data_IF_414688416716
#
_entry.id   IF_414688416716
#
_cell.length_a   1.000
_cell.length_b   1.000
_cell.length_c   1.000
_cell.angle_alpha   90.00
_cell.angle_beta   90.00
_cell.angle_gamma   90.00
#
_symmetry.space_group_name_H-M   'P 1'
#
loop_
_entity.id
_entity.type
_entity.pdbx_description
1 polymer ?
#
# COMPACT_ATOMS: atom_id res chain seq x y z
N UNK A 1 -6.55 39.63 -2.06
CA UNK A 1 -5.35 40.22 -2.65
C UNK A 1 -4.88 38.52 -3.38
N UNK A 2 -4.68 38.74 -4.63
CA UNK A 2 -4.14 37.79 -5.08
C UNK A 2 -2.88 37.38 -5.13
N UNK A 3 -2.57 36.30 -4.20
CA UNK A 3 -1.41 35.38 -4.14
C UNK A 3 -1.08 34.88 -5.29
N UNK A 4 0.33 35.19 -5.94
CA UNK A 4 0.98 34.50 -6.92
C UNK A 4 1.97 33.92 -6.12
N UNK A 5 2.20 32.66 -6.83
CA UNK A 5 3.04 31.72 -6.49
C UNK A 5 4.32 31.71 -7.44
N UNK A 6 5.65 31.79 -6.89
CA UNK A 6 6.66 32.23 -7.80
C UNK A 6 7.89 30.98 -8.11
N UNK A 7 7.61 30.21 -7.18
CA UNK A 7 7.91 28.69 -6.83
C UNK A 7 7.68 27.89 -6.77
N UNK A 8 6.84 26.71 -7.25
CA UNK A 8 6.27 25.50 -6.84
C UNK A 8 6.59 24.30 -7.72
N UNK A 9 6.02 22.92 -7.18
CA UNK A 9 5.84 21.99 -7.66
C UNK A 9 4.88 21.19 -7.19
N UNK A 10 4.24 20.44 -7.91
CA UNK A 10 3.06 19.53 -7.61
C UNK A 10 4.10 18.30 -8.15
N UNK A 11 3.66 16.65 -7.15
CA UNK A 11 4.17 15.17 -6.95
C UNK A 11 3.00 14.94 -7.16
N UNK A 12 2.44 14.12 -8.37
CA UNK A 12 1.43 13.41 -8.32
C UNK A 12 1.90 12.03 -8.37
N UNK A 13 1.43 11.01 -7.14
CA UNK A 13 1.73 9.73 -6.85
C UNK A 13 0.93 8.66 -7.56
N UNK A 14 2.04 8.05 -8.10
CA UNK A 14 0.48 6.25 -8.52
C UNK A 14 1.43 5.79 -7.70
N UNK A 15 1.30 4.45 -6.88
CA UNK A 15 2.25 3.30 -6.15
C UNK A 15 1.46 2.12 -6.29
N UNK A 16 2.26 1.36 -6.76
CA UNK A 16 2.01 0.13 -7.42
C UNK A 16 2.49 -1.19 -5.99
N UNK A 17 1.75 -2.34 -6.53
CA UNK A 17 2.17 -3.50 -6.25
C UNK A 17 3.09 -4.23 -7.25
N UNK A 18 3.86 -4.63 -7.23
CA UNK A 18 4.11 -5.69 -8.83
C UNK A 18 4.81 -6.80 -8.48
N UNK A 19 4.51 -7.60 -7.16
CA UNK A 19 5.12 -8.73 -6.71
C UNK A 19 5.49 -8.84 -5.27
N UNK A 20 6.27 -9.58 -5.06
CA UNK A 20 6.89 -9.71 -3.85
C UNK A 20 8.32 -9.26 -3.89
N UNK A 21 9.79 -9.43 -2.94
CA UNK A 21 10.94 -8.95 -2.51
C UNK A 21 11.44 -8.97 -4.08
N UNK A 22 12.16 -7.53 -4.43
CA UNK A 22 13.09 -7.59 -5.91
C UNK A 22 14.67 -6.88 -4.92
N UNK A 23 15.20 -7.58 -5.71
CA UNK A 23 16.98 -7.63 -5.47
C UNK A 23 17.12 -6.17 -6.22
N UNK A 24 17.21 -5.38 -5.57
CA UNK A 24 17.42 -3.62 -6.30
C UNK A 24 19.10 -3.89 -7.01
N UNK A 25 19.94 -3.88 -6.33
CA UNK A 25 21.46 -4.31 -6.92
C UNK A 25 21.30 -5.01 -8.20
N UNK A 26 20.61 -5.83 -8.62
CA UNK A 26 20.09 -6.62 -9.82
C UNK A 26 19.33 -6.16 -10.63
N UNK A 27 18.29 -5.21 -10.16
CA UNK A 27 17.41 -4.18 -10.87
C UNK A 27 18.35 -3.01 -11.60
N UNK A 28 19.33 -2.52 -10.32
CA UNK A 28 20.21 -1.21 -10.74
C UNK A 28 20.83 -1.98 -12.07
N UNK A 29 21.86 -2.75 -12.40
CA UNK A 29 22.37 -3.67 -12.90
C UNK A 29 21.56 -3.71 -14.56
N UNK A 30 20.40 -4.17 -14.51
CA UNK A 30 19.48 -4.34 -15.84
C UNK A 30 19.53 -3.23 -16.37
N UNK A 31 18.72 -1.82 -15.66
CA UNK A 31 18.42 -0.61 -15.92
C UNK A 31 19.61 0.21 -16.16
N UNK A 32 20.96 -0.08 -15.38
CA UNK A 32 22.35 0.73 -15.86
C UNK A 32 22.82 0.07 -17.56
N UNK A 33 22.67 -1.53 -17.42
CA UNK A 33 22.99 -1.58 -19.51
C UNK A 33 22.04 -1.32 -20.35
N UNK A 34 21.24 -1.13 -20.17
CA UNK A 34 20.03 -0.17 -21.26
C UNK A 34 20.52 1.04 -21.60
N UNK A 35 21.49 1.90 -20.73
CA UNK A 35 21.65 2.86 -20.66
C UNK A 35 23.17 3.63 -21.44
N UNK A 36 23.24 3.64 -23.03
CA UNK A 36 24.29 4.03 -23.30
C UNK A 36 24.44 5.43 -23.39
N UNK A 37 24.53 5.68 -21.95
CA UNK A 37 24.78 7.38 -21.49
C UNK A 37 25.89 7.24 -20.12
N UNK A 38 25.80 8.11 -19.83
CA UNK A 38 27.57 8.46 -18.68
C UNK A 38 26.40 7.71 -17.55
N UNK A 39 26.90 6.70 -16.77
CA UNK A 39 26.94 6.50 -15.25
C UNK A 39 25.64 6.97 -15.01
N UNK A 40 24.30 6.73 -14.83
CA UNK A 40 23.07 7.61 -14.03
C UNK A 40 23.76 6.97 -12.50
N UNK A 41 23.85 8.05 -11.91
CA UNK A 41 24.74 8.13 -10.71
C UNK A 41 23.15 8.22 -9.55
N UNK A 42 22.11 7.34 -9.43
CA UNK A 42 21.26 7.63 -8.61
C UNK A 42 21.25 8.17 -7.74
N UNK A 43 21.81 8.74 -7.40
CA UNK A 43 21.90 9.66 -5.82
C UNK A 43 20.78 10.38 -5.89
N UNK A 44 19.18 9.92 -5.45
CA UNK A 44 18.72 11.57 -4.50
C UNK A 44 18.85 10.66 -3.13
N UNK A 45 18.86 11.59 -2.03
CA UNK A 45 19.38 11.28 -0.90
C UNK A 45 17.74 11.07 0.23
N UNK A 46 17.40 10.21 -0.57
CA UNK A 46 16.71 9.74 0.51
C UNK A 46 17.19 9.13 2.07
N UNK A 47 18.23 8.32 2.11
CA UNK A 47 19.18 8.33 3.25
C UNK A 47 18.74 9.68 4.10
N UNK A 48 18.63 11.25 3.78
CA UNK A 48 19.11 11.83 4.85
C UNK A 48 17.15 11.48 5.50
N UNK A 49 16.53 11.65 4.60
CA UNK A 49 14.87 11.67 5.49
C UNK A 49 14.63 9.82 6.32
N UNK A 50 15.13 8.79 5.32
CA UNK A 50 14.91 7.65 5.45
C UNK A 50 15.88 6.38 5.91
N UNK A 51 15.95 6.30 7.03
CA UNK A 51 18.04 5.33 7.33
C UNK A 51 17.04 4.12 6.86
N UNK A 52 16.64 4.03 5.67
CA UNK A 52 16.14 2.13 5.56
C UNK A 52 17.40 1.40 5.00
N UNK A 53 17.73 0.15 5.60
CA UNK A 53 18.78 -1.03 5.32
C UNK A 53 18.72 -0.70 3.57
N UNK A 54 17.89 -1.06 2.59
CA UNK A 54 18.00 -0.77 1.34
C UNK A 54 17.12 0.56 0.55
N UNK A 55 18.25 1.48 0.37
CA UNK A 55 17.46 2.26 -0.05
C UNK A 55 16.91 2.02 -1.20
N UNK A 56 15.49 3.00 -1.68
CA UNK A 56 14.97 2.64 -2.88
C UNK A 56 15.72 2.88 -4.06
N UNK A 57 15.86 2.30 -5.46
CA UNK A 57 16.33 2.70 -6.50
C UNK A 57 15.29 3.72 -7.27
N UNK A 58 15.44 4.46 -7.43
CA UNK A 58 15.20 6.15 -8.49
C UNK A 58 15.46 5.80 -9.51
N UNK A 59 14.74 5.92 -10.49
CA UNK A 59 15.14 5.68 -11.95
C UNK A 59 14.12 6.57 -12.81
N UNK A 60 14.63 7.08 -13.70
CA UNK A 60 13.99 8.04 -14.56
C UNK A 60 13.08 7.79 -15.49
N UNK A 61 12.03 7.91 -16.15
CA UNK A 61 10.83 8.05 -16.68
C UNK A 61 11.02 8.72 -17.90
N UNK A 62 11.54 9.89 -17.71
CA UNK A 62 11.82 10.97 -18.97
C UNK A 62 10.69 12.26 -18.50
N UNK A 63 10.16 12.74 -19.79
CA UNK A 63 9.69 13.86 -19.90
C UNK A 63 8.84 14.05 -20.41
N UNK A 64 7.33 13.95 -19.94
CA UNK A 64 5.99 14.25 -21.24
C UNK A 64 5.28 15.93 -21.02
N UNK A 65 4.35 15.81 -21.75
CA UNK A 65 3.27 17.05 -21.79
C UNK A 65 2.17 16.75 -21.39
N UNK A 66 1.57 16.99 -20.10
CA UNK A 66 -0.08 16.70 -19.57
C UNK A 66 -0.75 17.62 -20.32
N UNK A 67 -1.88 17.38 -20.70
CA UNK A 67 -2.99 18.56 -21.69
C UNK A 67 -4.18 18.49 -20.55
N UNK A 68 -4.14 19.44 -19.64
CA UNK A 68 -5.21 19.90 -18.73
C UNK A 68 -6.06 20.81 -19.30
N UNK A 69 -7.45 20.91 -18.90
CA UNK A 69 -8.43 22.22 -19.08
C UNK A 69 -7.57 23.66 -18.98
N UNK A 70 -7.05 23.29 -18.22
CA UNK A 70 -6.25 24.85 -17.59
C UNK A 70 -5.15 24.79 -18.67
N UNK A 71 -4.34 24.12 -19.52
CA UNK A 71 -3.69 24.75 -19.80
C UNK A 71 -2.35 22.70 -20.29
N UNK A 72 -1.33 23.30 -21.24
CA UNK A 72 -0.50 21.78 -21.21
C UNK A 72 0.74 22.66 -20.61
N UNK A 73 1.44 21.26 -19.35
CA UNK A 73 2.01 21.31 -18.50
C UNK A 73 2.93 20.34 -18.68
N UNK A 74 4.15 20.77 -18.82
CA UNK A 74 5.43 19.95 -18.95
C UNK A 74 6.18 19.40 -17.69
N UNK A 75 5.97 18.35 -18.02
CA UNK A 75 6.33 17.09 -16.57
C UNK A 75 7.36 16.17 -17.06
N UNK A 76 8.10 16.12 -15.84
CA UNK A 76 8.77 15.01 -15.33
C UNK A 76 8.49 13.66 -14.75
N UNK A 77 8.51 12.47 -14.75
CA UNK A 77 8.29 11.47 -14.92
C UNK A 77 9.25 10.80 -14.19
N UNK A 78 9.43 9.75 -13.10
CA UNK A 78 10.62 8.95 -12.27
C UNK A 78 9.45 8.04 -11.25
N UNK A 79 10.40 6.81 -11.39
CA UNK A 79 9.93 5.92 -10.35
C UNK A 79 10.55 5.51 -8.98
N UNK A 80 10.23 5.21 -8.08
CA UNK A 80 11.13 4.75 -6.53
C UNK A 80 10.59 3.03 -6.77
N UNK A 81 12.04 2.32 -7.05
CA UNK A 81 11.74 1.00 -7.00
C UNK A 81 12.08 0.67 -5.25
N UNK A 82 10.99 -0.53 -4.51
CA UNK A 82 11.41 -0.44 -3.06
C UNK A 82 11.47 -2.15 -3.15
N UNK A 83 12.39 -2.50 -2.41
CA UNK A 83 12.72 -3.74 -2.45
C UNK A 83 11.92 -4.93 -1.40
N UNK A 84 10.39 -4.42 -1.12
CA UNK A 84 9.59 -5.28 -1.11
C UNK A 84 8.21 -5.19 -1.80
N UNK A 85 8.69 -4.97 -3.59
CA UNK A 85 7.85 -5.07 -4.31
C UNK A 85 6.91 -4.11 -4.91
N UNK A 86 7.26 -2.80 -4.04
CA UNK A 86 6.72 -1.84 -4.97
C UNK A 86 7.06 -0.44 -5.58
N UNK A 87 6.15 -0.47 -6.56
CA UNK A 87 7.25 0.74 -7.49
C UNK A 87 5.61 2.40 -7.34
N UNK A 88 6.26 3.15 -7.00
CA UNK A 88 6.10 4.94 -6.95
C UNK A 88 6.21 5.34 -8.18
N UNK A 89 5.15 5.45 -8.74
CA UNK A 89 5.92 6.24 -9.82
C UNK A 89 5.19 8.27 -9.68
N UNK A 90 5.97 8.85 -10.25
CA UNK A 90 5.78 9.99 -9.71
C UNK A 90 5.75 11.24 -10.88
N UNK A 91 4.64 12.05 -11.30
CA UNK A 91 4.44 13.00 -12.21
C UNK A 91 5.09 14.59 -11.52
N UNK A 92 6.11 14.75 -11.95
CA UNK A 92 6.78 15.94 -11.28
C UNK A 92 6.00 17.47 -11.83
N UNK A 93 5.34 18.16 -12.06
CA UNK A 93 4.59 19.41 -12.55
C UNK A 93 5.30 20.62 -12.20
N UNK A 94 6.17 21.59 -12.50
CA UNK A 94 6.55 22.78 -12.17
C UNK A 94 5.41 23.39 -11.89
N UNK A 95 4.79 23.91 -11.04
CA UNK A 95 3.87 25.41 -10.91
C UNK A 95 4.39 26.74 -11.60
N UNK A 96 3.95 26.62 -12.60
CA UNK A 96 3.51 28.27 -13.45
C UNK A 96 3.92 29.13 -12.97
N UNK A 97 4.87 29.97 -12.93
CA UNK A 97 5.69 31.19 -12.38
C UNK A 97 4.11 32.35 -12.60
N UNK A 98 3.83 32.95 -11.07
CA UNK A 98 2.84 33.68 -11.14
C UNK A 98 1.47 33.35 -11.38
N UNK A 99 1.05 32.10 -10.98
CA UNK A 99 0.23 30.82 -10.85
C UNK A 99 -0.43 31.59 -9.22
N UNK A 100 -2.13 31.95 -9.72
CA UNK A 100 -2.48 32.66 -8.52
C UNK A 100 -3.09 30.89 -8.04
N UNK A 101 -3.11 31.78 -6.51
CA UNK A 101 -4.06 30.37 -6.03
C UNK A 101 -5.36 29.53 -6.12
N UNK A 102 -6.20 30.40 -6.82
CA UNK A 102 -7.45 29.67 -7.21
C UNK A 102 -7.27 29.13 -8.76
N UNK A 103 -5.98 29.67 -9.48
CA UNK A 103 -5.40 28.81 -10.31
C UNK A 103 -4.70 27.55 -9.97
N UNK A 104 -4.22 27.70 -9.10
CA UNK A 104 -3.65 26.00 -8.29
C UNK A 104 -4.69 25.56 -8.29
N UNK A 105 -6.05 25.68 -7.53
CA UNK A 105 -6.70 24.76 -6.82
C UNK A 105 -7.47 24.09 -7.97
N UNK A 106 -7.89 25.27 -9.15
CA UNK A 106 -8.26 24.46 -10.36
C UNK A 106 -7.67 23.49 -11.39
N UNK A 107 -5.97 23.49 -10.82
CA UNK A 107 -5.34 22.41 -11.37
C UNK A 107 -5.33 21.23 -10.51
N UNK A 108 -5.36 21.55 -9.32
CA UNK A 108 -5.74 20.28 -8.23
C UNK A 108 -6.81 20.23 -8.49
N UNK A 109 -8.11 20.29 -8.50
CA UNK A 109 -9.49 19.45 -9.01
C UNK A 109 -9.34 19.20 -10.82
N UNK A 110 -8.31 19.16 -11.27
CA UNK A 110 -8.17 18.58 -12.69
C UNK A 110 -7.43 17.55 -12.70
N UNK A 111 -6.50 17.63 -11.73
CA UNK A 111 -5.57 16.47 -11.83
C UNK A 111 -6.03 15.23 -10.87
N UNK A 112 -7.24 15.74 -10.03
CA UNK A 112 -7.87 14.46 -9.27
C UNK A 112 -8.44 13.59 -9.85
N UNK A 113 -9.35 14.20 -11.03
CA UNK A 113 -9.90 13.37 -11.95
C UNK A 113 -9.89 12.86 -13.34
N UNK A 114 -8.30 13.24 -13.66
CA UNK A 114 -7.91 13.22 -14.48
C UNK A 114 -7.46 11.59 -15.17
N UNK A 115 -7.82 10.89 -16.02
CA UNK A 115 -7.89 9.34 -15.92
C UNK A 115 -5.84 9.39 -17.09
N UNK A 116 -5.71 10.72 -17.58
CA UNK A 116 -4.92 10.56 -18.17
C UNK A 116 -3.38 10.50 -17.72
N UNK A 117 -3.34 10.94 -16.37
CA UNK A 117 -2.33 10.92 -15.32
C UNK A 117 -2.05 9.52 -15.26
N UNK A 118 -3.34 8.64 -14.67
CA UNK A 118 -3.53 6.78 -14.07
C UNK A 118 -2.86 5.92 -15.17
N UNK A 119 -3.44 6.30 -16.82
CA UNK A 119 -2.82 5.61 -17.91
C UNK A 119 -1.40 5.92 -18.19
N UNK A 120 -0.67 7.27 -18.11
CA UNK A 120 0.05 7.71 -17.78
C UNK A 120 1.36 6.67 -17.16
N UNK A 121 0.95 6.87 -15.98
CA UNK A 121 1.60 6.18 -14.32
C UNK A 121 1.40 4.72 -15.00
N UNK A 122 0.36 4.14 -15.53
CA UNK A 122 0.23 2.42 -15.52
C UNK A 122 1.11 2.23 -16.70
N UNK A 123 1.46 2.62 -17.90
CA UNK A 123 1.96 2.51 -18.91
C UNK A 123 3.57 3.14 -18.70
N UNK A 124 4.15 3.66 -17.51
CA UNK A 124 5.33 4.00 -17.20
C UNK A 124 6.17 2.49 -16.25
N UNK A 125 4.63 2.30 -15.39
CA UNK A 125 4.90 1.32 -14.25
C UNK A 125 5.07 -0.09 -14.91
N UNK A 126 4.36 -0.70 -16.16
CA UNK A 126 4.27 -1.76 -16.95
C UNK A 126 6.03 -2.31 -17.73
N UNK A 127 6.15 -0.77 -18.37
CA UNK A 127 7.13 -0.63 -18.86
C UNK A 127 8.65 -0.75 -17.94
N UNK A 128 8.40 -0.49 -17.13
CA UNK A 128 9.57 -0.51 -16.03
C UNK A 128 9.49 -2.18 -15.55
N UNK A 129 8.16 -2.34 -14.94
CA UNK A 129 8.13 -3.72 -14.39
C UNK A 129 8.82 -4.95 -15.16
N UNK A 130 8.13 -4.72 -16.68
CA UNK A 130 8.68 -5.78 -17.91
C UNK A 130 10.44 -5.93 -17.67
N UNK A 131 10.89 -4.69 -17.54
CA UNK A 131 12.79 -4.73 -17.63
C UNK A 131 12.77 -5.43 -16.32
N UNK A 132 12.42 -5.30 -15.19
CA UNK A 132 12.93 -5.45 -13.83
C UNK A 132 12.61 -6.69 -13.41
N UNK A 133 11.35 -7.35 -14.31
CA UNK A 133 10.66 -8.82 -13.90
C UNK A 133 11.73 -9.78 -13.32
N UNK A 134 12.94 -9.97 -13.74
CA UNK A 134 13.67 -11.17 -13.76
C UNK A 134 14.35 -10.76 -12.00
N UNK A 135 13.86 -9.78 -11.58
CA UNK A 135 14.76 -9.60 -10.20
C UNK A 135 13.83 -9.48 -9.10
N UNK A 136 11.80 -10.04 -9.78
CA UNK A 136 10.71 -10.03 -8.46
C UNK A 136 10.69 -11.38 -8.58
N UNK A 137 10.37 -11.28 -6.90
CA UNK A 137 9.59 -12.53 -6.47
C UNK A 137 8.58 -12.93 -6.46
N UNK A 138 8.41 -13.85 -7.09
CA UNK A 138 6.38 -14.04 -7.25
C UNK A 138 5.95 -12.27 -7.83
N UNK A 139 5.61 -12.41 -9.00
CA UNK A 139 5.36 -11.30 -10.03
C UNK A 139 3.60 -11.44 -9.43
N UNK A 140 2.97 -10.44 -9.08
CA UNK A 140 1.47 -10.26 -9.01
C UNK A 140 1.22 -9.36 -10.23
N UNK A 141 -0.38 -9.26 -10.21
CA UNK A 141 -1.27 -8.02 -11.27
C UNK A 141 -1.82 -8.03 -10.08
N UNK A 142 -2.11 -7.01 -9.29
CA UNK A 142 -3.06 -6.29 -8.69
C UNK A 142 -3.73 -5.08 -9.37
N UNK A 143 -5.14 -4.64 -9.52
CA UNK A 143 -5.11 -3.50 -10.33
C UNK A 143 -5.51 -2.14 -9.63
N UNK A 144 -4.96 -2.79 -8.10
CA UNK A 144 -5.39 -1.55 -7.16
C UNK A 144 -4.10 -0.85 -7.36
N UNK A 145 -4.02 0.67 -7.34
CA UNK A 145 -3.21 1.24 -7.03
C UNK A 145 -3.62 2.62 -5.62
N UNK A 146 -2.08 3.26 -4.80
CA UNK A 146 -2.50 4.35 -3.93
C UNK A 146 -2.17 5.84 -4.95
N UNK A 147 -3.00 6.86 -5.06
CA UNK A 147 -3.16 7.89 -5.46
C UNK A 147 -2.65 8.97 -5.00
N UNK A 148 -2.01 10.12 -4.96
CA UNK A 148 -1.32 11.24 -3.58
C UNK A 148 -1.10 12.16 -4.47
N UNK A 149 -1.49 13.32 -4.18
CA UNK A 149 -0.94 14.75 -4.26
C UNK A 149 -0.51 15.50 -3.35
N UNK A 150 1.12 15.80 -3.93
CA UNK A 150 1.95 16.58 -2.77
C UNK A 150 2.31 17.89 -3.66
N UNK A 151 1.57 19.06 -2.98
CA UNK A 151 1.51 20.27 -3.45
C UNK A 151 2.89 21.31 -2.62
N UNK A 152 3.98 21.38 -3.50
CA UNK A 152 4.94 22.01 -2.43
C UNK A 152 4.98 23.50 -2.97
N UNK A 153 5.66 24.50 -2.19
CA UNK A 153 5.31 26.17 -2.24
C UNK A 153 6.60 26.34 -1.88
N UNK A 154 7.60 26.52 -2.44
CA UNK A 154 9.14 27.37 -2.20
C UNK A 154 9.01 28.67 -1.90
N UNK A 155 8.35 29.39 -2.59
CA UNK A 155 8.00 30.84 -3.04
C UNK A 155 6.94 31.24 -3.29
N UNK A 156 5.81 32.09 -2.44
CA UNK A 156 4.55 32.61 -3.00
C UNK A 156 5.15 34.13 -2.46
N UNK A 157 3.84 34.78 -3.11
CA UNK A 157 3.97 36.78 -2.38
C UNK A 157 3.13 36.88 -1.03
N UNK A 158 3.48 36.98 0.03
CA UNK A 158 3.09 37.25 0.60
C UNK A 158 3.24 35.94 2.54
N UNK A 159 4.22 35.24 1.90
CA UNK A 159 4.46 33.99 2.15
C UNK A 159 5.94 34.34 3.36
N UNK A 160 5.27 35.15 4.41
CA UNK A 160 6.32 35.29 5.42
C UNK A 160 6.14 34.53 6.70
N UNK A 161 4.75 34.25 6.96
CA UNK A 161 4.35 33.56 8.09
C UNK A 161 3.28 32.42 7.42
N UNK A 162 3.95 31.01 6.97
CA UNK A 162 3.25 29.86 6.49
C UNK A 162 2.10 30.16 7.17
N UNK A 163 1.34 29.91 8.70
CA UNK A 163 0.35 30.15 9.36
C UNK A 163 -0.56 31.04 9.06
N UNK A 164 -0.50 32.34 8.60
CA UNK A 164 -1.09 32.91 8.65
C UNK A 164 -1.36 33.39 6.89
N UNK A 165 0.01 32.84 6.08
CA UNK A 165 -0.33 32.30 4.89
C UNK A 165 -1.37 31.61 4.33
N UNK A 166 -1.25 30.14 5.02
CA UNK A 166 -2.14 29.14 4.59
C UNK A 166 -3.82 29.57 4.96
N UNK A 167 -4.20 30.53 5.98
CA UNK A 167 -5.42 31.04 6.24
C UNK A 167 -5.77 32.18 5.35
N UNK A 168 -5.15 33.14 4.59
CA UNK A 168 -5.29 33.97 3.81
C UNK A 168 -5.59 33.12 2.26
N UNK A 169 -5.38 32.06 2.14
CA UNK A 169 -5.17 31.80 0.51
C UNK A 169 -6.32 30.84 0.50
N UNK A 170 -6.85 30.20 1.85
CA UNK A 170 -7.62 29.14 2.09
C UNK A 170 -7.05 28.16 1.67
N UNK A 171 -6.05 27.51 2.37
CA UNK A 171 -5.65 26.15 2.31
C UNK A 171 -6.48 25.06 1.99
N UNK A 172 -7.62 24.84 2.69
CA UNK A 172 -8.52 23.61 2.74
C UNK A 172 -9.27 23.37 1.10
N UNK A 173 -9.42 24.59 0.33
CA UNK A 173 -9.97 24.57 -1.09
C UNK A 173 -8.89 23.75 -1.79
N UNK A 174 -7.45 23.96 -1.39
CA UNK A 174 -6.32 22.72 -1.84
C UNK A 174 -6.30 21.68 -2.14
N UNK A 175 -6.52 21.40 -1.17
CA UNK A 175 -5.93 19.75 0.42
C UNK A 175 -7.25 19.36 -0.52
N UNK A 176 -8.16 19.39 -0.66
CA UNK A 176 -9.83 18.58 -0.97
C UNK A 176 -9.77 18.81 -2.12
N UNK A 177 -9.05 19.87 -2.66
CA UNK A 177 -9.15 19.71 -4.67
C UNK A 177 -10.85 20.65 -5.01
N UNK A 178 -11.31 21.21 -4.15
CA UNK A 178 -12.60 21.46 -4.22
C UNK A 178 -12.74 22.77 -4.73
N UNK A 179 -12.77 23.20 -5.94
CA UNK A 179 -13.18 23.84 -6.76
C UNK A 179 -14.26 25.09 -7.45
N UNK A 180 -15.27 24.47 -6.63
CA UNK A 180 -16.74 24.78 -7.29
C UNK A 180 -17.70 24.93 -5.83
N UNK A 181 -17.30 24.26 -4.82
CA UNK A 181 -18.00 24.51 -3.54
C UNK A 181 -17.35 25.27 -2.63
N UNK A 182 -18.42 26.35 -1.77
CA UNK A 182 -17.47 26.74 -0.57
C UNK A 182 -17.56 25.75 0.51
N UNK A 183 -16.44 25.55 1.20
CA UNK A 183 -16.11 24.62 2.44
C UNK A 183 -16.75 25.70 3.45
N UNK A 184 -17.41 24.53 4.42
CA UNK A 184 -17.72 25.04 5.61
C UNK A 184 -16.86 25.20 6.43
N UNK A 185 -17.39 26.69 7.38
CA UNK A 185 -16.04 27.03 8.20
C UNK A 185 -15.52 26.06 8.93
N UNK A 186 -15.92 25.30 9.76
CA UNK A 186 -15.94 23.78 10.82
C UNK A 186 -14.99 22.79 9.84
N UNK A 187 -15.23 22.89 8.54
CA UNK A 187 -14.02 21.91 7.46
C UNK A 187 -13.05 22.80 7.10
N UNK A 188 -13.16 24.22 6.88
CA UNK A 188 -11.66 24.88 6.86
C UNK A 188 -11.22 24.40 8.32
N UNK A 189 -12.01 25.05 9.42
CA UNK A 189 -10.78 24.92 10.49
C UNK A 189 -9.77 23.67 11.05
N UNK A 190 -10.72 22.59 10.73
CA UNK A 190 -10.30 21.42 10.73
C UNK A 190 -9.54 20.61 10.09
N UNK A 191 -9.28 21.41 9.04
CA UNK A 191 -7.68 21.11 7.84
C UNK A 191 -6.83 21.99 8.43
N UNK A 192 -6.79 23.59 8.46
CA UNK A 192 -5.79 23.86 8.97
C UNK A 192 -5.35 23.62 10.80
N UNK A 193 -6.63 23.26 11.33
CA UNK A 193 -5.73 22.79 12.79
C UNK A 193 -4.47 21.97 12.82
N UNK A 194 -4.69 20.55 11.34
CA UNK A 194 -4.39 19.80 11.23
C UNK A 194 -2.60 20.59 10.60
N UNK A 195 -2.41 21.43 10.76
CA UNK A 195 -1.32 21.81 10.34
C UNK A 195 0.05 21.97 11.13
N UNK A 196 1.09 21.31 10.64
CA UNK A 196 2.46 20.77 11.38
C UNK A 196 3.27 21.93 10.95
N UNK A 197 4.10 22.67 12.34
CA UNK A 197 5.15 23.58 12.05
C UNK A 197 5.88 23.18 12.87
N UNK A 198 7.43 23.12 12.49
CA UNK A 198 8.83 22.44 12.93
C UNK A 198 9.92 24.02 13.29
N UNK A 199 9.77 24.42 12.19
CA UNK A 199 10.18 25.95 12.00
C UNK A 199 9.39 27.42 11.82
N UNK A 200 10.19 28.55 12.07
CA UNK A 200 8.78 29.56 11.60
C UNK A 200 8.88 29.79 9.85
N UNK A 201 9.51 28.91 8.87
CA UNK A 201 9.49 29.61 8.01
C UNK A 201 8.77 27.93 6.96
N UNK A 202 8.81 26.82 7.87
CA UNK A 202 7.89 25.70 7.35
C UNK A 202 6.96 25.15 7.83
N UNK A 203 5.91 24.78 6.64
CA UNK A 203 4.87 23.75 7.73
C UNK A 203 4.23 23.03 6.29
N UNK A 204 3.80 22.14 7.11
CA UNK A 204 2.92 21.36 6.42
C UNK A 204 1.74 20.58 6.82
N UNK A 205 0.44 20.58 5.82
CA UNK A 205 -1.13 19.75 5.85
C UNK A 205 -1.21 18.69 4.94
N UNK A 206 -1.06 17.62 6.12
CA UNK A 206 -1.54 16.16 5.07
C UNK A 206 -2.90 15.90 5.69
N UNK A 207 -3.25 15.65 4.56
CA UNK A 207 -4.94 14.85 4.77
C UNK A 207 -4.22 13.49 3.72
N UNK A 208 -5.90 12.75 3.86
CA UNK A 208 -6.01 11.39 2.96
C UNK A 208 -5.77 11.65 1.62
N UNK A 209 -6.23 12.53 0.62
CA UNK A 209 -6.17 12.54 -0.95
C UNK A 209 -4.65 13.27 -1.13
N UNK A 210 -4.37 14.30 -0.53
CA UNK A 210 -3.13 15.59 -0.49
C UNK A 210 -2.57 16.28 0.51
N UNK A 211 -1.40 16.67 0.39
CA UNK A 211 -0.98 17.14 1.39
C UNK A 211 -0.07 18.58 0.59
N UNK A 212 -0.24 19.99 1.29
CA UNK A 212 0.43 20.92 1.26
C UNK A 212 1.46 21.34 2.45
N UNK A 213 3.08 21.15 1.74
CA UNK A 213 4.18 21.53 1.99
C UNK A 213 4.56 23.00 2.02
N UNK A 214 4.98 23.93 2.67
CA UNK A 214 5.74 24.89 2.27
C UNK A 214 6.68 24.76 3.20
N UNK A 215 8.23 24.92 1.93
CA UNK A 215 9.32 24.50 1.98
C UNK A 215 10.19 25.29 1.58
N UNK A 216 10.40 26.69 1.97
CA UNK A 216 11.36 27.52 1.18
C UNK A 216 12.96 27.09 1.33
N UNK A 217 13.11 26.03 1.61
CA UNK A 217 14.47 25.48 0.97
C UNK A 217 14.40 24.72 0.02
N UNK A 218 13.33 23.93 -0.22
CA UNK A 218 13.47 23.51 -1.35
C UNK A 218 13.53 22.09 -1.06
N UNK A 219 14.26 21.57 -0.27
CA UNK A 219 14.28 20.17 0.44
C UNK A 219 13.02 19.06 0.08
N UNK A 220 13.00 18.39 0.28
CA UNK A 220 11.90 16.93 -0.30
C UNK A 220 11.48 16.40 0.47
N UNK A 221 12.24 15.94 1.70
CA UNK A 221 11.94 14.78 2.45
C UNK A 221 11.15 15.39 3.36
N UNK A 222 9.88 15.64 3.54
CA UNK A 222 8.68 15.65 3.87
C UNK A 222 7.82 14.72 2.48
N UNK A 223 8.18 15.18 1.51
CA UNK A 223 7.19 14.40 0.20
C UNK A 223 7.94 13.14 0.06
N UNK A 224 9.09 12.63 0.26
CA UNK A 224 9.82 11.18 0.83
C UNK A 224 9.14 10.85 1.73
N UNK A 225 8.89 11.35 3.16
CA UNK A 225 7.89 10.56 4.12
C UNK A 225 6.58 10.52 3.57
N UNK A 226 6.19 10.68 3.17
CA UNK A 226 4.73 11.06 2.46
C UNK A 226 4.88 9.55 1.81
N UNK A 227 5.53 9.91 0.85
CA UNK A 227 5.38 8.81 -0.22
C UNK A 227 5.57 7.54 0.13
N UNK A 228 6.54 7.54 1.38
CA UNK A 228 7.04 6.31 2.08
C UNK A 228 5.70 5.89 2.85
N UNK A 229 5.48 6.67 3.52
CA UNK A 229 3.76 6.52 4.25
C UNK A 229 2.96 6.10 2.61
N UNK A 230 2.75 6.51 1.99
CA UNK A 230 2.21 5.86 1.12
C UNK A 230 2.25 4.11 0.24
N UNK A 231 3.24 4.07 0.41
CA UNK A 231 3.62 3.09 0.23
C UNK A 231 3.36 1.77 1.28
N UNK A 232 3.52 2.18 2.46
CA UNK A 232 2.39 0.92 3.76
C UNK A 232 0.95 0.98 3.36
N UNK A 233 0.32 2.21 3.46
CA UNK A 233 -1.25 2.27 2.72
C UNK A 233 -1.20 1.08 1.94
N UNK A 234 -0.73 1.00 0.70
CA UNK A 234 -0.90 0.00 -0.47
C UNK A 234 -0.82 -0.99 0.12
N UNK A 235 0.46 -1.87 0.97
CA UNK A 235 0.60 -2.84 1.62
C UNK A 235 -0.59 -3.54 2.10
N UNK A 236 -1.07 -2.48 3.09
CA UNK A 236 -2.37 -2.61 3.95
C UNK A 236 -3.48 -2.94 3.10
N UNK A 237 -3.73 -2.10 2.02
CA UNK A 237 -4.61 -2.27 1.33
C UNK A 237 -4.28 -3.89 0.34
N UNK A 238 -3.26 -3.95 0.25
CA UNK A 238 -3.06 -5.73 -0.59
C UNK A 238 -3.68 -6.80 0.07
N UNK A 239 -3.02 -6.62 1.37
CA UNK A 239 -3.31 -7.70 2.60
C UNK A 239 -4.70 -7.83 2.49
N UNK A 240 -5.19 -6.55 3.57
CA UNK A 240 -6.70 -6.71 3.75
C UNK A 240 -7.43 -7.37 2.26
N UNK A 241 -7.13 -7.00 1.01
CA UNK A 241 -7.76 -7.76 -0.45
C UNK A 241 -7.32 -8.82 -0.70
N UNK A 242 -6.44 -9.77 -0.10
CA UNK A 242 -5.79 -11.15 -0.19
C UNK A 242 -6.70 -12.10 0.47
N UNK A 243 -6.84 -10.91 2.17
CA UNK A 243 -7.25 -12.10 3.06
C UNK A 243 -8.94 -11.91 3.03
N UNK A 244 -9.44 -11.01 2.21
CA UNK A 244 -10.83 -10.94 1.73
C UNK A 244 -11.72 -12.23 0.97
N UNK A 245 -10.40 -12.08 0.13
CA UNK A 245 -10.26 -13.64 -1.05
C UNK A 245 -10.42 -14.62 -0.95
N UNK A 246 -9.55 -14.77 0.16
CA UNK A 246 -9.35 -16.49 0.87
C UNK A 246 -10.52 -16.62 1.87
N UNK A 247 -11.03 -15.78 2.60
CA UNK A 247 -12.19 -15.71 3.59
C UNK A 247 -13.42 -16.49 2.34
N UNK A 248 -13.67 -15.59 1.35
CA UNK A 248 -14.86 -16.08 0.36
C UNK A 248 -14.79 -17.22 -0.56
N UNK A 249 -12.97 -17.54 -0.68
CA UNK A 249 -13.00 -19.04 -1.07
C UNK A 249 -13.58 -20.44 -0.18
N UNK A 250 -13.06 -20.08 1.34
CA UNK A 250 -13.20 -20.86 1.72
C UNK A 250 -15.34 -20.94 2.53
N UNK A 251 -15.41 -20.17 2.60
CA UNK A 251 -17.73 -19.55 2.30
C UNK A 251 -17.76 -20.76 1.16
N UNK A 252 -16.95 -20.33 0.16
CA UNK A 252 -17.69 -20.99 -0.93
C UNK A 252 -17.37 -22.25 -1.18
N UNK A 253 -16.20 -22.42 -0.45
CA UNK A 253 -15.91 -24.36 -0.31
C UNK A 253 -16.95 -25.05 0.57
N UNK A 254 -17.05 -24.23 1.50
CA UNK A 254 -18.02 -25.15 2.70
C UNK A 254 -19.54 -24.94 2.47
N UNK A 255 -19.88 -24.18 1.84
CA UNK A 255 -21.73 -24.13 1.24
C UNK A 255 -21.79 -25.15 -0.56
N UNK A 256 -20.94 -25.38 -0.83
CA UNK A 256 -20.60 -26.36 -2.26
C UNK A 256 -20.74 -28.16 -1.46
N UNK A 257 -21.26 -28.37 -0.27
CA UNK A 257 -21.42 -29.56 0.55
C UNK A 257 -22.86 -30.32 0.07
N UNK A 258 -22.74 -30.87 -1.05
CA UNK A 258 -23.38 -32.33 -1.06
C UNK A 258 -23.35 -33.02 -2.79
N UNK A 259 -22.12 -33.92 -2.50
CA UNK A 259 -22.31 -35.47 -2.88
C UNK A 259 -21.48 -35.93 -3.07
N UNK A 260 -19.90 -35.58 -2.76
CA UNK A 260 -18.94 -36.80 -3.74
C UNK A 260 -17.40 -36.40 -2.83
N UNK A 261 -17.07 -35.59 -2.11
CA UNK A 261 -15.70 -34.94 -1.66
C UNK A 261 -14.99 -35.08 -0.84
N UNK A 262 -15.33 -36.25 0.14
CA UNK A 262 -14.41 -36.09 1.02
C UNK A 262 -12.77 -36.06 1.26
N UNK A 263 -12.31 -36.94 -0.02
CA UNK A 263 -11.41 -36.61 -0.29
C UNK A 263 -10.43 -35.39 -0.33
N UNK A 264 -11.62 -34.65 -1.49
CA UNK A 264 -11.02 -33.20 -1.89
C UNK A 264 -11.12 -31.87 -0.61
N UNK A 265 -12.14 -32.41 0.00
CA UNK A 265 -12.10 -31.34 1.53
C UNK A 265 -10.59 -31.84 2.50
N UNK A 266 -9.94 -33.30 1.92
CA UNK A 266 -8.68 -32.94 3.31
C UNK A 266 -7.79 -32.20 2.50
N UNK A 267 -7.36 -32.32 1.06
CA UNK A 267 -6.33 -31.94 0.73
C UNK A 267 -6.30 -30.05 0.51
N UNK A 268 -7.36 -29.58 -0.14
CA UNK A 268 -7.84 -28.17 0.23
C UNK A 268 -7.51 -27.47 1.20
N UNK A 269 -8.31 -28.31 2.25
CA UNK A 269 -7.80 -27.86 3.49
C UNK A 269 -6.30 -27.55 4.08
N UNK A 270 -5.59 -28.93 4.20
CA UNK A 270 -3.93 -28.77 4.35
C UNK A 270 -3.33 -27.57 3.88
N UNK A 271 -3.65 -27.64 2.09
CA UNK A 271 -3.12 -26.32 1.29
C UNK A 271 -3.52 -25.08 1.75
N UNK A 272 -4.69 -25.03 2.63
CA UNK A 272 -5.28 -23.39 3.34
C UNK A 272 -4.75 -23.45 4.38
N UNK A 273 -4.07 -24.42 5.17
CA UNK A 273 -4.14 -24.11 6.32
C UNK A 273 -2.08 -23.74 6.40
N UNK A 274 -1.99 -24.36 5.43
CA UNK A 274 -0.37 -24.09 5.14
C UNK A 274 0.09 -22.81 4.28
N UNK A 275 -1.08 -22.21 3.46
CA UNK A 275 -0.84 -21.13 2.48
C UNK A 275 -1.35 -19.88 3.88
N UNK A 276 -2.37 -20.16 4.67
CA UNK A 276 -2.42 -19.22 5.72
C UNK A 276 -1.80 -18.97 6.69
N UNK A 277 -0.40 -19.56 7.38
CA UNK A 277 0.48 -19.85 7.84
C UNK A 277 1.51 -19.13 7.22
N UNK A 278 1.65 -19.13 6.09
CA UNK A 278 2.60 -18.25 5.04
C UNK A 278 2.23 -17.20 5.00
N UNK A 279 1.07 -16.76 4.75
CA UNK A 279 0.48 -15.26 4.66
C UNK A 279 0.46 -14.28 6.20
N UNK A 280 0.10 -15.34 6.79
CA UNK A 280 0.44 -14.76 8.57
C UNK A 280 1.97 -14.35 8.83
N UNK A 281 3.18 -15.41 8.39
CA UNK A 281 4.17 -14.71 8.48
C UNK A 281 4.88 -13.43 7.61
N UNK A 282 4.19 -13.76 6.41
CA UNK A 282 4.45 -12.37 5.31
C UNK A 282 3.87 -10.79 5.80
N UNK A 283 2.33 -10.86 6.32
CA UNK A 283 2.06 -10.18 6.94
C UNK A 283 2.75 -9.87 8.66
N UNK A 284 2.93 -10.48 9.31
CA UNK A 284 3.81 -10.20 10.61
C UNK A 284 5.36 -9.92 10.19
N UNK A 285 5.61 -9.94 9.06
CA UNK A 285 7.24 -8.88 8.95
C UNK A 285 6.47 -7.72 8.29
N UNK A 286 5.56 -7.84 7.12
CA UNK A 286 5.23 -6.10 7.17
C UNK A 286 5.08 -5.54 8.32
N UNK A 287 4.36 -6.20 9.38
CA UNK A 287 4.03 -5.22 10.20
C UNK A 287 5.23 -4.99 10.83
N UNK A 288 5.96 -6.02 11.39
CA UNK A 288 7.27 -5.39 11.71
C UNK A 288 8.45 -4.23 10.93
N UNK A 289 7.94 -4.76 9.61
CA UNK A 289 8.83 -3.24 8.70
C UNK A 289 7.78 -2.23 9.26
N UNK A 290 6.56 -1.72 9.15
CA UNK A 290 5.99 -0.83 9.48
C UNK A 290 6.14 -0.49 10.87
N UNK A 291 6.44 -0.96 11.88
CA UNK A 291 6.65 -0.21 13.05
C UNK A 291 7.94 -0.51 12.90
N UNK A 292 9.11 -0.68 12.56
CA UNK A 292 10.41 -0.31 12.71
C UNK A 292 10.88 1.17 11.36
N UNK A 293 9.61 1.34 10.50
CA UNK A 293 9.66 2.42 9.96
C UNK A 293 9.84 3.71 10.54
N UNK A 294 9.25 3.49 11.78
CA UNK A 294 9.05 4.93 13.14
C UNK A 294 10.62 5.16 13.49
N UNK A 295 11.26 3.89 13.52
CA UNK A 295 12.45 4.17 14.20
C UNK A 295 13.82 4.64 13.25
N UNK A 296 13.26 4.59 11.93
CA UNK A 296 14.19 4.77 10.82
C UNK A 296 14.16 5.97 9.96
N UNK A 297 12.89 6.95 10.43
CA UNK A 297 13.11 8.28 10.03
C UNK A 297 14.07 9.11 10.87
N UNK A 298 15.01 9.66 9.95
CA UNK A 298 16.02 10.63 9.98
C UNK A 298 15.94 11.67 11.05
N UNK A 299 15.11 12.46 11.23
CA UNK A 299 14.81 13.29 12.52
C UNK A 299 13.39 12.98 12.92
N UNK A 300 13.42 14.18 14.35
CA UNK A 300 12.42 14.13 15.23
C UNK A 300 10.98 15.27 13.93
N UNK A 301 11.72 15.92 13.09
CA UNK A 301 10.69 16.47 12.78
C UNK A 301 9.72 15.26 11.29
N UNK A 302 10.73 14.72 10.87
CA UNK A 302 10.19 13.78 9.68
C UNK A 302 9.16 12.27 10.54
N UNK A 303 9.44 12.20 11.85
CA UNK A 303 9.20 11.55 12.77
C UNK A 303 7.46 11.85 13.17
N UNK A 304 7.78 13.33 13.49
CA UNK A 304 6.15 13.92 13.48
C UNK A 304 5.40 13.54 11.97
N UNK A 305 5.64 14.35 10.88
CA UNK A 305 5.08 14.19 9.59
C UNK A 305 4.45 12.50 9.39
N UNK A 306 5.87 11.27 9.39
CA UNK A 306 5.27 10.09 9.72
C UNK A 306 4.33 9.73 10.10
N UNK A 307 4.04 10.05 11.53
CA UNK A 307 3.02 10.24 12.48
C UNK A 307 1.62 10.75 11.99
N UNK A 308 1.79 11.79 11.31
CA UNK A 308 1.07 12.70 10.58
C UNK A 308 0.09 11.53 9.73
N UNK A 309 0.91 11.02 8.77
CA UNK A 309 0.51 10.44 7.38
C UNK A 309 -0.02 9.15 8.08
N UNK A 310 0.56 8.20 9.34
CA UNK A 310 -0.37 7.05 9.13
C UNK A 310 -1.34 7.45 10.01
N UNK A 311 -1.53 8.44 10.73
CA UNK A 311 -3.26 8.84 11.16
C UNK A 311 -3.80 9.16 10.12
N UNK A 312 -3.89 9.81 9.27
CA UNK A 312 -4.20 10.13 7.60
C UNK A 312 -4.82 9.01 6.92
N UNK A 313 -3.60 8.65 6.96
CA UNK A 313 -3.82 6.67 6.25
C UNK A 313 -4.68 5.59 6.86
N UNK A 314 -4.90 6.31 7.94
CA UNK A 314 -5.85 5.09 9.10
C UNK A 314 -4.80 3.73 9.06
N UNK A 315 -3.64 3.93 9.40
CA UNK A 315 -3.00 1.99 9.33
C UNK A 315 -3.76 1.52 10.17
N UNK A 316 -4.18 2.20 11.51
CA UNK A 316 -4.60 1.30 13.14
C UNK A 316 -5.62 0.77 12.18
N UNK A 317 -6.30 1.49 11.48
CA UNK A 317 -8.12 0.99 11.22
C UNK A 317 -7.56 -0.42 10.86
N UNK A 318 -6.55 -0.18 9.61
CA UNK A 318 -6.25 -1.47 8.38
C UNK A 318 -5.72 -2.18 9.11
N UNK A 319 -4.69 -2.21 10.22
CA UNK A 319 -4.08 -3.25 10.57
C UNK A 319 -5.46 -4.24 11.83
N UNK A 320 -5.67 -3.19 12.17
CA UNK A 320 -7.03 -3.88 13.04
C UNK A 320 -8.27 -4.83 12.13
N UNK A 321 -8.54 -4.50 11.07
CA UNK A 321 -9.04 -4.97 9.81
C UNK A 321 -8.82 -6.30 9.21
N UNK A 322 -7.19 -6.15 9.31
CA UNK A 322 -6.51 -7.27 8.53
C UNK A 322 -6.25 -8.19 9.87
N UNK A 323 -5.85 -8.27 11.24
CA UNK A 323 -6.03 -8.95 12.47
C UNK A 323 -7.22 -9.55 12.49
N UNK A 324 -8.35 -9.24 12.60
CA UNK A 324 -9.57 -9.58 12.18
C UNK A 324 -10.04 -10.70 11.37
N UNK A 325 -9.34 -10.30 10.01
CA UNK A 325 -9.59 -11.40 9.29
C UNK A 325 -8.47 -12.61 9.22
N UNK A 326 -7.59 -12.34 9.50
CA UNK A 326 -6.67 -13.73 9.95
C UNK A 326 -6.96 -14.28 11.27
N UNK A 327 -7.59 -13.71 12.05
CA UNK A 327 -8.14 -14.85 13.75
C UNK A 327 -9.54 -15.61 12.79
N UNK A 328 -10.37 -14.73 11.93
CA UNK A 328 -11.43 -15.23 11.56
C UNK A 328 -10.65 -16.79 10.69
N UNK A 329 -9.81 -16.32 9.89
CA UNK A 329 -9.18 -17.51 8.98
C UNK A 329 -8.33 -18.48 9.67
N UNK A 330 -7.42 -17.97 11.12
CA UNK A 330 -7.52 -19.27 12.07
C UNK A 330 -8.21 -20.11 12.26
N UNK A 331 -9.26 -19.37 13.37
CA UNK A 331 -10.30 -20.06 13.74
C UNK A 331 -11.25 -20.97 13.11
N UNK A 332 -11.70 -20.46 11.44
CA UNK A 332 -12.23 -21.15 10.39
C UNK A 332 -10.78 -22.55 9.96
N UNK A 333 -10.09 -22.19 10.20
CA UNK A 333 -8.95 -23.50 9.71
C UNK A 333 -8.94 -24.21 11.34
N UNK A 334 -9.28 -23.53 12.13
CA UNK A 334 -9.27 -24.51 13.75
C UNK A 334 -10.39 -25.83 13.56
N UNK A 335 -11.29 -24.96 13.43
CA UNK A 335 -12.90 -26.09 13.15
C UNK A 335 -12.50 -27.21 12.09
N UNK A 336 -11.86 -26.82 11.31
CA UNK A 336 -11.79 -28.10 10.35
C UNK A 336 -11.28 -28.90 10.18
N UNK A 337 -9.75 -28.29 10.89
CA UNK A 337 -8.65 -29.57 11.79
C UNK A 337 -10.04 -30.18 12.42
N UNK A 338 -10.12 -29.42 13.41
CA UNK A 338 -11.33 -30.63 14.54
C UNK A 338 -12.30 -31.43 14.18
N UNK A 339 -13.16 -31.37 12.87
CA UNK A 339 -13.60 -32.26 12.21
C UNK A 339 -12.87 -33.30 11.88
N UNK A 340 -11.61 -33.28 10.87
CA UNK A 340 -10.85 -33.90 10.36
C UNK A 340 -10.67 -34.65 11.53
N UNK A 341 -9.95 -34.20 12.49
CA UNK A 341 -9.32 -35.63 13.80
C UNK A 341 -10.77 -36.20 14.46
N UNK A 342 -12.01 -35.60 14.67
CA UNK A 342 -12.93 -36.66 15.31
C UNK A 342 -13.39 -37.80 14.26
N UNK A 343 -13.60 -37.23 12.86
CA UNK A 343 -13.48 -38.34 11.71
C UNK A 343 -12.55 -39.06 11.72
N UNK A 344 -10.92 -39.10 12.14
CA UNK A 344 -10.35 -39.95 11.94
C UNK A 344 -10.51 -40.76 13.04
N UNK A 345 -10.49 -40.25 14.62
CA UNK A 345 -11.60 -41.48 15.93
C UNK A 345 -12.37 -42.08 15.38
N UNK A 346 -13.50 -41.44 14.94
CA UNK A 346 -14.52 -42.37 14.54
C UNK A 346 -14.29 -43.31 13.41
N UNK A 347 -13.47 -43.42 12.82
CA UNK A 347 -12.50 -44.33 11.85
C UNK A 347 -12.07 -45.73 12.71
N UNK A 348 -11.21 -44.80 13.28
CA UNK A 348 -10.03 -45.94 14.58
C UNK A 348 -11.32 -46.76 14.98
N UNK A 349 -12.54 -46.00 15.85
CA UNK A 349 -13.38 -46.82 16.52
C UNK A 349 -14.00 -47.52 15.52
N UNK A 350 -13.96 -47.28 14.48
CA UNK A 350 -15.15 -48.93 13.20
C UNK A 350 -14.11 -49.61 12.91
N UNK A 351 -12.70 -49.15 12.60
CA UNK A 351 -11.61 -50.41 12.72
C UNK A 351 -11.70 -51.15 13.94
N UNK A 352 -11.73 -50.60 15.20
CA UNK A 352 -11.41 -51.85 16.36
C UNK A 352 -12.88 -52.06 16.70
N UNK A 353 -14.00 -52.06 16.17
CA UNK A 353 -15.24 -52.50 16.49
C UNK A 353 -15.47 -53.57 15.45
N UNK A 354 -14.61 -53.86 13.96
CA UNK A 354 -14.16 -54.51 13.45
C UNK A 354 -13.86 -55.40 13.53
N UNK A 355 -12.65 -55.46 13.97
CA UNK A 355 -11.50 -56.26 14.61
C UNK A 355 -12.42 -57.09 15.74
N UNK A 356 -12.54 -56.18 16.68
CA UNK A 356 -13.38 -57.05 17.80
C UNK A 356 -14.34 -58.54 17.70
N UNK A 357 -15.45 -57.84 16.05
CA UNK A 357 -16.61 -58.68 15.60
C UNK A 357 -15.76 -59.64 14.67
N UNK A 358 -14.51 -59.58 14.49
CA UNK A 358 -13.99 -60.59 13.65
C UNK A 358 -13.71 -61.73 14.53
N UNK A 359 -12.99 -61.49 15.79
CA UNK A 359 -12.75 -62.08 16.79
C UNK A 359 -13.40 -62.68 17.44
N UNK A 360 -14.90 -61.79 17.90
CA UNK A 360 -15.54 -62.64 18.57
C UNK A 360 -16.65 -63.32 18.09
N UNK A 361 -16.91 -63.20 16.39
CA UNK A 361 -18.25 -63.80 15.41
C UNK A 361 -17.90 -65.31 15.51
N UNK A 362 -16.59 -65.28 15.26
CA UNK A 362 -16.32 -67.11 14.98
C UNK A 362 -15.86 -67.89 16.63
N UNK A 363 -15.63 -66.88 17.67
CA UNK A 363 -15.94 -67.95 19.02
C UNK A 363 -16.99 -68.14 19.24
N UNK A 364 -18.19 -67.05 18.70
CA UNK A 364 -19.58 -67.31 19.32
C UNK A 364 -19.83 -68.37 18.64
N UNK A 365 -19.41 -68.51 17.46
CA UNK A 365 -20.21 -69.56 16.28
C UNK A 365 -20.14 -70.86 16.80
N UNK A 366 -18.40 -71.08 17.23
CA UNK A 366 -17.59 -72.44 17.70
C UNK A 366 -18.73 -72.94 18.56
N UNK A 367 -19.25 -71.60 19.94
CA UNK A 367 -19.55 -72.21 21.07
C UNK A 367 -20.81 -72.48 21.01
N UNK A 368 -21.41 -71.81 19.91
CA UNK A 368 -23.34 -72.17 19.98
C UNK A 368 -23.27 -73.80 18.81
N UNK A 369 -22.25 -73.85 18.10
CA UNK A 369 -21.85 -75.20 17.46
C UNK A 369 -21.59 -76.16 18.71
N UNK A 370 -20.72 -76.15 19.74
CA UNK A 370 -20.47 -77.21 20.61
C UNK A 370 -21.55 -77.17 21.90
N UNK A 371 -22.06 -75.75 21.91
CA UNK A 371 -23.35 -75.92 22.86
C UNK A 371 -24.68 -76.65 22.46
N UNK A 372 -25.03 -77.07 21.24
CA UNK A 372 -26.00 -78.08 21.01
C UNK A 372 -25.81 -79.65 21.35
N UNK A 373 -25.59 -79.86 22.66
CA UNK A 373 -25.62 -81.03 23.22
C UNK A 373 -27.47 -80.95 23.70
#
# INVERSE_FOLDING_TARGET
MSVAIEKGTILVHRVFDIGGEITLARAEQLLSGDAKGPRLKFATDTRKAIIIKESPLKVDLGEETLDLPSGKFPLRIFARIWNYGVLSVTLEIAIPKGCGWNELVKIASELEVSDEVDLLAVSRKDALKKKILPCVTAPAEWDIFEDYITYIIEKAEGLADPKEFIKKVDAAELILAESREHLSEESRAFILDSAIQYSKSDLAIIDWNSALLIEPDGERDVADVIEFSLTHLLEFRYYDDLLERKLDELYDAMDKKRETAAKFFKNFYADIAEDSSMKYMEFSEFLGRVENSLKTVGDPYLAVVFRASALEFHFDDWRKSISRKMETLAQISQILHGEVNTRRSHWLEIIVIVLIAIEVVPFLYILLREGKI
#
